data_IF_585145144901
#
_entry.id   IF_585145144901
#
_cell.length_a   1.000
_cell.length_b   1.000
_cell.length_c   1.000
_cell.angle_alpha   90.00
_cell.angle_beta   90.00
_cell.angle_gamma   90.00
#
_symmetry.space_group_name_H-M   'P 1'
#
loop_
_entity.id
_entity.type
_entity.pdbx_description
1 polymer ?
#
# COMPACT_ATOMS: atom_id res chain seq x y z
N UNK A 1 0.84 34.01 -9.28
CA UNK A 1 2.01 33.80 -8.03
C UNK A 1 2.78 33.22 -8.98
N UNK A 2 3.84 33.86 -8.33
CA UNK A 2 5.12 33.36 -9.47
C UNK A 2 5.95 31.56 -8.36
N UNK A 3 6.92 31.55 -9.32
CA UNK A 3 7.61 30.47 -8.64
C UNK A 3 8.70 30.21 -7.74
N UNK A 4 9.18 31.64 -7.34
CA UNK A 4 9.59 31.95 -6.10
C UNK A 4 9.17 32.15 -5.13
N UNK A 5 7.19 32.51 -5.14
CA UNK A 5 6.15 32.52 -3.54
C UNK A 5 5.77 30.87 -3.50
N UNK A 6 6.37 30.06 -4.39
CA UNK A 6 5.93 28.49 -4.23
C UNK A 6 6.79 27.78 -3.53
N UNK A 7 8.18 28.18 -3.93
CA UNK A 7 9.03 28.06 -3.55
C UNK A 7 9.80 28.29 -1.60
N UNK A 8 9.27 29.35 -1.21
CA UNK A 8 9.30 30.37 0.06
C UNK A 8 8.37 29.72 0.27
N UNK A 9 7.31 29.34 0.15
CA UNK A 9 5.89 28.69 0.63
C UNK A 9 6.32 27.21 1.23
N UNK A 10 6.44 26.66 0.60
CA UNK A 10 7.11 24.83 0.50
C UNK A 10 8.70 24.74 1.75
N UNK A 11 9.13 25.75 1.52
CA UNK A 11 10.67 26.24 2.42
C UNK A 11 10.00 26.33 3.86
N UNK A 12 8.87 26.72 4.30
CA UNK A 12 8.71 27.49 6.19
C UNK A 12 7.44 26.57 6.26
N UNK A 13 6.83 25.32 5.24
CA UNK A 13 5.85 24.16 5.56
C UNK A 13 6.44 23.07 6.86
N UNK A 14 6.64 23.12 8.08
CA UNK A 14 7.23 22.36 8.65
C UNK A 14 7.40 20.75 8.43
N UNK A 15 5.48 20.49 7.76
CA UNK A 15 5.59 19.07 7.36
C UNK A 15 5.94 18.78 5.95
N UNK A 16 6.32 19.60 5.36
CA UNK A 16 7.50 19.42 4.15
C UNK A 16 8.96 19.21 4.20
N UNK A 17 9.68 19.26 5.39
CA UNK A 17 11.08 19.08 5.96
C UNK A 17 11.04 17.62 6.46
N UNK A 18 9.84 16.79 6.54
CA UNK A 18 10.28 15.55 6.50
C UNK A 18 10.11 15.02 4.86
N UNK A 19 10.47 15.59 4.19
CA UNK A 19 9.97 14.66 2.59
C UNK A 19 11.23 15.33 1.94
N UNK A 20 11.99 16.86 2.16
CA UNK A 20 12.71 17.72 1.91
C UNK A 20 14.15 16.55 1.18
N UNK A 21 14.46 15.40 2.16
CA UNK A 21 15.72 14.48 1.61
C UNK A 21 15.44 13.75 0.71
N UNK A 22 14.28 13.24 0.85
CA UNK A 22 13.55 12.13 -0.13
C UNK A 22 13.95 12.18 -1.54
N UNK A 23 14.99 11.53 -1.98
CA UNK A 23 15.33 11.40 -3.77
C UNK A 23 14.62 10.74 -4.10
N UNK A 24 13.31 11.14 -4.87
CA UNK A 24 12.54 10.65 -5.46
C UNK A 24 12.68 9.60 -7.39
N UNK A 25 13.90 9.95 -7.76
CA UNK A 25 14.97 9.81 -8.60
C UNK A 25 15.22 8.26 -8.55
N UNK A 26 15.04 7.55 -7.11
CA UNK A 26 15.63 6.37 -6.59
C UNK A 26 14.31 5.73 -6.26
N UNK A 27 12.75 6.44 -6.22
CA UNK A 27 12.15 5.26 -5.77
C UNK A 27 11.80 4.28 -6.81
N UNK A 28 11.54 3.46 -6.25
CA UNK A 28 11.09 1.92 -6.97
C UNK A 28 9.67 1.72 -7.35
N UNK A 29 9.04 1.69 -8.66
CA UNK A 29 8.08 1.29 -8.73
C UNK A 29 7.31 0.50 -8.33
N UNK A 30 6.70 -0.03 -7.66
CA UNK A 30 6.42 -1.64 -7.38
C UNK A 30 5.09 -1.82 -7.95
N UNK A 31 4.43 -2.86 -9.22
CA UNK A 31 3.54 -2.82 -9.73
C UNK A 31 3.15 -4.64 -8.98
N UNK A 32 1.72 -4.82 -8.29
CA UNK A 32 1.67 -5.56 -7.65
C UNK A 32 0.89 -6.51 -9.29
N UNK A 33 1.44 -7.86 -8.73
CA UNK A 33 0.92 -8.65 -9.48
C UNK A 33 -0.25 -9.01 -10.05
N UNK A 34 -1.21 -9.20 -11.36
CA UNK A 34 -1.96 -8.82 -11.44
C UNK A 34 -3.13 -10.10 -10.49
N UNK A 35 -3.69 -9.90 -10.43
CA UNK A 35 -4.69 -10.98 -8.93
C UNK A 35 -5.88 -11.54 -10.62
N UNK A 36 -5.92 -12.90 -10.50
CA UNK A 36 -6.97 -13.63 -11.43
C UNK A 36 -7.94 -14.09 -10.45
N UNK A 37 -9.39 -13.49 -10.72
CA UNK A 37 -10.69 -14.12 -10.40
C UNK A 37 -10.57 -15.52 -10.77
N UNK A 38 -10.69 -16.17 -9.62
CA UNK A 38 -10.71 -17.88 -9.58
C UNK A 38 -11.93 -18.37 -8.50
N UNK A 39 -12.77 -19.08 -9.03
CA UNK A 39 -13.52 -19.78 -7.59
C UNK A 39 -12.78 -21.36 -7.21
N UNK A 40 -12.25 -21.42 -6.11
CA UNK A 40 -11.81 -22.39 -5.22
C UNK A 40 -12.81 -22.53 -3.52
N UNK A 41 -13.15 -24.22 -3.53
CA UNK A 41 -13.40 -23.99 -2.49
C UNK A 41 -12.48 -24.34 -1.37
N UNK A 42 -12.84 -23.83 0.25
CA UNK A 42 -12.23 -23.58 1.54
C UNK A 42 -12.84 -24.03 2.38
N UNK A 43 -12.40 -25.14 3.48
CA UNK A 43 -13.18 -24.93 4.85
C UNK A 43 -13.71 -23.98 5.40
N UNK A 44 -14.92 -24.45 5.60
CA UNK A 44 -15.89 -22.83 6.34
C UNK A 44 -15.02 -22.88 7.60
N UNK A 45 -14.45 -23.46 8.37
CA UNK A 45 -13.70 -22.92 9.38
C UNK A 45 -12.47 -21.71 9.35
N UNK A 46 -11.95 -22.29 7.83
CA UNK A 46 -10.78 -21.31 7.35
C UNK A 46 -11.07 -19.98 7.37
N UNK A 47 -12.10 -20.20 6.47
CA UNK A 47 -13.52 -18.57 5.56
C UNK A 47 -13.96 -18.18 7.35
N UNK A 48 -13.99 -18.81 8.13
CA UNK A 48 -14.38 -18.20 9.74
C UNK A 48 -13.23 -17.92 10.33
N UNK A 49 -12.37 -18.43 10.72
CA UNK A 49 -10.90 -17.33 11.04
C UNK A 49 -10.64 -16.32 10.39
N UNK A 50 -10.31 -16.87 9.06
CA UNK A 50 -9.89 -14.88 8.41
C UNK A 50 -11.40 -13.67 8.52
N UNK A 51 -12.36 -14.11 8.79
CA UNK A 51 -13.18 -13.19 8.87
C UNK A 51 -13.53 -12.39 9.69
N UNK A 52 -13.08 -13.77 10.72
CA UNK A 52 -13.11 -12.96 12.62
C UNK A 52 -11.99 -11.95 12.27
N UNK A 53 -10.89 -12.20 12.01
CA UNK A 53 -9.49 -11.18 12.12
C UNK A 53 -9.83 -9.69 11.08
N UNK A 54 -11.42 -9.16 10.63
CA UNK A 54 -12.09 -8.40 10.18
C UNK A 54 -11.88 -7.80 8.36
N UNK A 55 -12.13 -7.22 8.47
CA UNK A 55 -12.04 -6.72 6.93
C UNK A 55 -10.77 -7.14 6.13
N UNK A 56 -11.06 -7.63 5.05
CA UNK A 56 -9.75 -7.80 4.02
C UNK A 56 -9.42 -9.44 4.08
N UNK A 57 -9.86 -10.51 4.68
CA UNK A 57 -9.98 -11.85 4.98
C UNK A 57 -9.56 -12.49 3.19
N UNK A 58 -9.55 -12.32 2.44
CA UNK A 58 -9.44 -12.84 0.76
C UNK A 58 -7.65 -12.17 1.07
N UNK A 59 -7.13 -11.20 1.23
CA UNK A 59 -5.90 -10.33 1.15
C UNK A 59 -4.74 -11.05 1.60
N UNK A 60 -5.22 -11.90 3.21
CA UNK A 60 -4.88 -12.66 4.09
C UNK A 60 -4.93 -14.06 3.58
N UNK A 61 -5.54 -14.45 3.02
CA UNK A 61 -5.67 -15.79 2.72
C UNK A 61 -4.48 -16.30 1.30
N UNK A 62 -5.07 -15.03 0.71
CA UNK A 62 -3.54 -14.69 -0.83
C UNK A 62 -2.28 -14.48 -0.05
N UNK A 63 -2.26 -13.82 1.11
CA UNK A 63 -0.65 -13.41 1.54
C UNK A 63 -0.51 -15.45 2.27
N UNK A 64 -1.07 -15.69 2.84
CA UNK A 64 -0.77 -16.95 3.16
C UNK A 64 -0.28 -18.06 2.11
N UNK A 65 -1.18 -18.57 1.35
CA UNK A 65 -1.39 -19.05 -0.08
C UNK A 65 0.22 -18.32 -1.09
N UNK A 66 1.06 -17.17 -0.71
CA UNK A 66 2.23 -16.88 -0.94
C UNK A 66 3.48 -17.07 -0.32
N UNK A 67 3.49 -17.95 0.82
CA UNK A 67 4.55 -17.86 1.49
C UNK A 67 4.72 -19.53 1.95
N UNK A 68 3.58 -19.97 1.31
CA UNK A 68 4.27 -21.76 0.82
C UNK A 68 5.02 -21.76 -0.04
#
# INVERSE_FOLDING_TARGET
>A
MSDLQIDAGVARDPDWAAFEPIDWSQAEVVVPPKKQAISIRLDQDLIDYFKSQGPGYQRRINAVLRSL
#
